data_IF_045680964776
#
_entry.id   IF_045680964776
#
_cell.length_a   1.000
_cell.length_b   1.000
_cell.length_c   1.000
_cell.angle_alpha   90.00
_cell.angle_beta   90.00
_cell.angle_gamma   90.00
#
_symmetry.space_group_name_H-M   'P 1'
#
loop_
_entity.id
_entity.type
_entity.pdbx_description
1 polymer ?
#
# COMPACT_ATOMS: atom_id res chain seq x y z
N UNK A 1 -2.53 -47.65 28.27
CA UNK A 1 -1.60 -46.73 26.89
C UNK A 1 -1.89 -45.41 27.03
N UNK A 2 -0.26 -44.49 27.26
CA UNK A 2 -0.79 -43.61 27.93
C UNK A 2 -1.32 -42.19 26.68
N UNK A 3 -2.44 -41.46 27.82
CA UNK A 3 -2.97 -40.33 26.65
C UNK A 3 -2.51 -39.67 26.50
N UNK A 4 -1.27 -39.17 26.54
CA UNK A 4 -0.24 -38.14 26.33
C UNK A 4 0.44 -38.33 24.95
N UNK A 5 0.61 -39.28 24.27
CA UNK A 5 1.04 -39.57 22.86
C UNK A 5 -0.20 -38.89 21.72
N UNK A 6 -1.58 -39.13 22.26
CA UNK A 6 -2.68 -38.37 21.12
C UNK A 6 -2.58 -36.61 21.29
N UNK A 7 -2.35 -35.87 22.22
CA UNK A 7 -1.89 -34.46 22.69
C UNK A 7 -1.10 -34.40 22.11
N UNK A 8 0.78 -34.35 22.07
CA UNK A 8 1.57 -34.36 20.88
C UNK A 8 0.84 -34.41 19.34
N UNK A 9 0.51 -35.18 18.75
CA UNK A 9 0.09 -34.91 17.67
C UNK A 9 -0.33 -34.34 17.21
N UNK A 10 -1.69 -33.58 17.82
CA UNK A 10 -2.45 -32.57 17.95
C UNK A 10 -2.14 -31.13 17.65
N UNK A 11 -0.94 -31.26 18.52
CA UNK A 11 -0.32 -29.63 18.74
C UNK A 11 0.92 -29.54 17.03
N UNK A 12 1.47 -30.99 17.12
CA UNK A 12 2.46 -30.70 15.70
C UNK A 12 1.77 -30.77 14.75
N UNK A 13 0.13 -30.96 14.51
CA UNK A 13 -0.44 -30.81 13.30
C UNK A 13 -1.25 -29.27 12.95
N UNK A 14 -1.33 -29.03 14.05
CA UNK A 14 -1.71 -27.09 14.31
C UNK A 14 -0.65 -26.02 13.52
N UNK A 15 0.56 -26.73 14.08
CA UNK A 15 1.77 -25.69 14.02
C UNK A 15 2.28 -25.97 12.37
N UNK A 16 2.00 -26.70 11.78
CA UNK A 16 2.05 -27.07 10.62
C UNK A 16 1.10 -26.45 9.29
N UNK A 17 0.06 -26.14 9.59
CA UNK A 17 -1.23 -25.68 9.23
C UNK A 17 -1.20 -24.36 8.85
N UNK A 18 -0.63 -23.44 10.22
CA UNK A 18 -0.46 -21.97 10.17
C UNK A 18 1.01 -21.72 9.44
N UNK A 19 1.75 -22.48 8.99
CA UNK A 19 2.97 -22.18 8.58
C UNK A 19 2.80 -22.17 6.51
N UNK A 20 1.95 -22.65 6.61
CA UNK A 20 1.32 -23.02 5.16
C UNK A 20 0.36 -21.59 4.60
N UNK A 21 0.35 -21.18 5.45
CA UNK A 21 -0.42 -19.79 4.92
C UNK A 21 0.09 -18.45 4.62
N UNK A 22 1.49 -18.35 4.98
CA UNK A 22 1.97 -17.51 4.34
C UNK A 22 2.30 -17.15 2.87
N UNK A 23 0.99 -17.39 2.11
CA UNK A 23 0.56 -16.82 0.99
C UNK A 23 1.09 -15.19 0.66
N UNK A 24 2.95 -15.29 0.40
CA UNK A 24 3.25 -14.58 -0.41
C UNK A 24 2.12 -13.33 -0.89
N UNK A 25 1.20 -12.30 -0.71
CA UNK A 25 0.70 -11.95 -1.32
C UNK A 25 1.18 -11.10 -2.91
N UNK A 26 0.44 -11.69 -4.02
CA UNK A 26 1.05 -11.18 -5.30
C UNK A 26 1.40 -9.49 -5.38
N UNK A 27 2.33 -8.98 -6.02
CA UNK A 27 2.10 -7.41 -6.04
C UNK A 27 1.62 -6.98 -6.59
N UNK A 28 1.08 -6.22 -5.97
CA UNK A 28 -0.65 -4.99 -6.01
C UNK A 28 -0.51 -4.46 -7.05
N UNK A 29 -0.06 -4.68 -8.34
CA UNK A 29 0.24 -3.89 -9.16
C UNK A 29 1.37 -4.11 -9.99
N UNK A 30 1.50 -3.58 -11.60
CA UNK A 30 2.79 -3.66 -12.41
C UNK A 30 2.93 -1.79 -12.29
N UNK A 31 3.92 -1.65 -11.66
CA UNK A 31 4.58 -0.26 -11.66
C UNK A 31 4.95 -0.03 -13.09
N UNK A 32 5.60 -0.80 -14.25
CA UNK A 32 5.92 -0.25 -15.80
C UNK A 32 4.65 0.23 -16.51
N UNK A 33 3.59 -0.92 -16.29
CA UNK A 33 2.41 -0.41 -16.28
C UNK A 33 1.71 1.27 -16.19
N UNK A 34 2.03 1.06 -14.64
CA UNK A 34 1.67 2.42 -13.92
C UNK A 34 2.47 3.53 -14.69
N UNK A 35 3.37 3.29 -14.58
CA UNK A 35 4.39 4.66 -15.25
C UNK A 35 3.80 5.03 -16.70
N UNK A 36 3.60 3.84 -17.37
CA UNK A 36 2.79 4.21 -18.76
C UNK A 36 1.47 5.25 -18.39
N UNK A 37 0.37 4.64 -17.46
CA UNK A 37 -0.86 5.37 -17.06
C UNK A 37 -0.22 6.96 -16.42
N UNK A 38 0.56 6.98 -16.03
CA UNK A 38 0.88 8.41 -14.95
C UNK A 38 1.27 9.45 -16.04
N UNK A 39 1.61 9.23 -17.07
CA UNK A 39 1.85 10.08 -18.75
C UNK A 39 0.25 11.12 -18.45
N UNK A 40 -0.74 10.09 -18.00
CA UNK A 40 -2.49 11.31 -18.05
C UNK A 40 -2.38 11.79 -16.81
N UNK A 41 -1.47 11.64 -15.28
CA UNK A 41 -1.45 12.59 -14.53
C UNK A 41 -0.84 13.52 -14.71
N UNK A 42 0.13 13.34 -15.40
CA UNK A 42 1.61 14.41 -15.60
C UNK A 42 1.48 15.51 -15.95
N UNK A 43 0.25 16.07 -16.76
CA UNK A 43 -0.24 17.27 -16.99
C UNK A 43 -0.62 18.32 -15.58
N UNK A 44 -0.77 17.92 -14.56
CA UNK A 44 -0.59 18.19 -13.23
C UNK A 44 0.03 17.83 -12.27
N UNK A 45 0.47 16.62 -12.19
CA UNK A 45 0.79 16.11 -10.72
C UNK A 45 2.76 15.60 -11.67
N UNK A 46 3.23 15.99 -10.59
CA UNK A 46 5.03 15.52 -10.71
C UNK A 46 5.34 14.42 -9.84
N UNK A 47 6.75 13.43 -10.04
CA UNK A 47 7.02 12.24 -9.31
C UNK A 47 8.23 12.33 -9.77
N UNK A 48 9.45 12.13 -8.39
CA UNK A 48 10.85 11.96 -8.69
C UNK A 48 11.18 12.77 -7.55
N UNK A 49 12.50 12.74 -7.92
CA UNK A 49 13.59 13.80 -7.03
C UNK A 49 13.05 15.28 -7.13
N UNK A 50 12.82 15.77 -7.86
CA UNK A 50 12.96 17.44 -8.60
C UNK A 50 11.75 17.24 -8.64
N UNK A 51 10.48 16.24 -8.08
CA UNK A 51 8.90 16.57 -7.76
C UNK A 51 8.47 18.32 -7.20
N UNK A 52 7.78 19.55 -8.08
CA UNK A 52 7.54 20.54 -7.47
C UNK A 52 6.20 20.41 -7.67
N UNK A 53 5.24 21.34 -6.81
CA UNK A 53 4.06 21.46 -6.97
C UNK A 53 3.62 22.16 -8.31
N UNK A 54 2.58 22.12 -8.73
CA UNK A 54 1.65 23.33 -10.25
C UNK A 54 0.48 23.03 -10.03
N UNK A 55 -0.20 22.60 -10.95
CA UNK A 55 -1.79 22.61 -11.06
C UNK A 55 -2.14 21.77 -9.96
N UNK A 56 -1.24 20.06 -9.47
CA UNK A 56 -1.41 19.91 -8.27
C UNK A 56 -0.19 19.89 -7.83
N UNK A 57 -0.41 18.96 -6.59
CA UNK A 57 0.75 18.42 -5.56
C UNK A 57 1.43 17.50 -6.39
N UNK A 58 2.77 17.24 -5.75
CA UNK A 58 3.66 16.24 -6.58
C UNK A 58 3.15 15.25 -5.10
N UNK A 59 3.66 13.97 -5.87
CA UNK A 59 2.92 12.60 -5.39
C UNK A 59 3.24 11.62 -4.76
N UNK A 60 5.46 12.42 -4.96
CA UNK A 60 5.91 11.59 -3.59
C UNK A 60 5.53 11.26 -2.55
N UNK A 61 5.76 9.68 -2.05
CA UNK A 61 4.96 9.15 -0.59
C UNK A 61 3.27 9.76 -0.71
N UNK A 62 2.56 9.26 -1.74
CA UNK A 62 1.09 9.61 -1.35
C UNK A 62 0.47 8.64 -1.12
N UNK A 63 1.15 7.36 -1.27
CA UNK A 63 -0.01 5.86 -0.83
C UNK A 63 0.58 6.18 0.76
N UNK A 64 -0.52 6.10 1.60
CA UNK A 64 -1.27 5.97 2.64
C UNK A 64 -0.86 7.04 3.52
N UNK A 65 -0.37 8.17 2.66
CA UNK A 65 -0.80 9.45 3.35
C UNK A 65 -2.17 9.90 3.09
N UNK A 66 -2.48 10.86 4.16
CA UNK A 66 -4.07 11.96 4.40
C UNK A 66 -3.96 12.21 2.89
N UNK A 67 -5.27 12.33 3.09
CA UNK A 67 -5.90 13.33 2.05
C UNK A 67 -5.14 15.02 2.34
N UNK A 68 -5.39 15.75 1.70
CA UNK A 68 -4.60 17.31 1.73
C UNK A 68 -3.89 17.62 2.46
N UNK A 69 -2.83 16.81 2.91
CA UNK A 69 -1.71 16.97 3.41
C UNK A 69 -0.42 17.08 3.15
N UNK A 70 -0.06 17.28 1.64
CA UNK A 70 0.90 17.71 1.20
C UNK A 70 1.38 19.44 1.75
N UNK A 71 2.86 19.02 1.92
CA UNK A 71 3.23 20.95 2.54
C UNK A 71 2.99 21.35 1.53
N UNK A 72 2.67 23.01 1.93
CA UNK A 72 2.80 24.39 1.26
C UNK A 72 1.64 24.05 -0.38
N UNK A 73 1.05 23.12 -0.16
CA UNK A 73 -0.31 23.01 -1.43
C UNK A 73 -1.56 23.54 -1.20
N UNK A 74 -1.88 24.49 -1.92
CA UNK A 74 -3.35 25.00 -1.94
C UNK A 74 -4.55 24.30 -2.01
N UNK A 75 -4.83 23.47 -1.44
CA UNK A 75 -5.82 22.50 -1.47
C UNK A 75 -7.64 23.39 -1.90
N UNK A 76 -8.30 23.12 -2.08
CA UNK A 76 -9.73 23.70 -2.16
C UNK A 76 -10.34 22.94 -1.05
N UNK A 77 -11.05 23.88 -0.43
CA UNK A 77 -12.19 23.02 0.40
C UNK A 77 -12.35 22.24 1.05
N UNK A 78 -13.46 21.76 0.07
CA UNK A 78 -13.80 20.36 -0.14
C UNK A 78 -13.00 19.07 -0.02
N UNK A 79 -11.90 19.35 -0.37
CA UNK A 79 -10.26 18.53 -0.35
C UNK A 79 -9.82 18.71 1.27
N UNK A 80 -10.42 19.48 2.04
CA UNK A 80 -9.84 19.37 3.04
C UNK A 80 -10.84 18.82 4.02
N UNK A 81 -11.66 18.45 3.46
CA UNK A 81 -13.17 17.84 4.43
C UNK A 81 -12.58 16.50 4.79
N UNK A 82 -12.33 15.65 5.60
CA UNK A 82 -12.22 14.40 5.82
C UNK A 82 -13.23 13.58 5.51
N UNK A 83 -13.37 12.85 4.41
CA UNK A 83 -14.67 11.83 3.88
C UNK A 83 -14.46 10.93 5.27
#
# INVERSE_FOLDING_TARGET
MPKSIVFGSVAATIVAVVAAHAQESPPVGDAAAGAAVFKRCMACHKVGTDARKGVGPALNGVVGRAAATHPDYSYSDAMRIPG
#
